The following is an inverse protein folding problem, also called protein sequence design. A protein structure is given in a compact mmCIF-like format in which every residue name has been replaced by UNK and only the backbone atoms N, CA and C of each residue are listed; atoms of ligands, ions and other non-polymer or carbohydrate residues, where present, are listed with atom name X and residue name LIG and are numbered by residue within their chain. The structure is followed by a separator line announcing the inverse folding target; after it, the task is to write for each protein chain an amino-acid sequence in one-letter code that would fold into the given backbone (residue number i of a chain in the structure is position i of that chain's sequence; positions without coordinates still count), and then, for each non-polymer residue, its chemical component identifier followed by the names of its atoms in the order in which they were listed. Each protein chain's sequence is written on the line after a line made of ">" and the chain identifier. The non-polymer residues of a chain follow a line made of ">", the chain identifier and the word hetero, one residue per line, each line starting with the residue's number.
data_IF_000666623661
#
_entry.id   IF_000666623661
#
_cell.length_a   1.000
_cell.length_b   1.000
_cell.length_c   1.000
_cell.angle_alpha   90.00
_cell.angle_beta   90.00
_cell.angle_gamma   90.00
#
_symmetry.space_group_name_H-M   'P 1'
#
loop_
_entity.id
_entity.type
_entity.pdbx_description
1 polymer ?
#
# COMPACT_ATOMS: atom_id res chain seq x y z
N UNK A 1 57.45 8.08 2.24
CA UNK A 1 58.78 7.96 0.66
C UNK A 1 57.92 7.06 -0.28
N UNK A 2 58.29 7.70 -1.64
CA UNK A 2 57.99 6.56 -2.66
C UNK A 2 56.34 5.91 -2.92
N UNK A 3 55.84 5.90 -3.94
CA UNK A 3 55.89 6.23 -5.43
C UNK A 3 54.47 6.12 -5.79
N UNK A 4 54.33 7.08 -6.73
CA UNK A 4 53.20 7.59 -7.73
C UNK A 4 52.97 6.44 -8.71
N UNK A 5 51.74 6.29 -9.59
CA UNK A 5 51.65 5.79 -10.65
C UNK A 5 50.20 6.63 -11.10
N UNK A 6 50.05 7.15 -12.44
CA UNK A 6 48.68 8.16 -12.68
C UNK A 6 48.77 7.23 -14.16
N UNK A 7 47.64 6.99 -14.80
CA UNK A 7 47.39 6.56 -15.71
C UNK A 7 46.05 7.31 -16.14
N UNK A 8 46.00 8.13 -16.59
CA UNK A 8 44.63 9.26 -17.38
C UNK A 8 44.39 8.45 -18.69
N UNK A 9 42.97 8.20 -19.63
CA UNK A 9 42.92 8.52 -20.63
C UNK A 9 41.22 8.61 -20.76
N UNK A 10 41.17 9.35 -21.84
CA UNK A 10 39.82 10.36 -22.01
C UNK A 10 39.12 9.05 -22.73
N UNK A 11 37.61 9.26 -23.10
CA UNK A 11 37.34 9.24 -24.40
C UNK A 11 35.71 10.21 -24.15
N UNK A 12 36.23 11.51 -24.99
CA UNK A 12 34.89 12.48 -25.68
C UNK A 12 34.28 11.71 -26.14
N UNK A 13 32.67 11.65 -26.47
CA UNK A 13 32.16 11.41 -28.02
C UNK A 13 30.80 12.35 -28.12
N UNK A 14 31.35 13.47 -28.36
CA UNK A 14 30.16 14.33 -29.08
C UNK A 14 29.49 14.28 -30.48
N UNK A 15 28.46 13.88 -30.72
CA UNK A 15 27.18 13.36 -31.57
C UNK A 15 26.47 14.12 -32.03
N UNK A 16 26.78 15.52 -33.10
CA UNK A 16 25.82 16.58 -33.70
C UNK A 16 25.35 15.57 -35.10
N UNK A 17 24.21 16.32 -34.99
CA UNK A 17 23.38 16.08 -35.97
C UNK A 17 22.08 16.87 -36.03
N UNK A 18 22.24 17.16 -37.29
CA UNK A 18 21.55 18.08 -37.91
C UNK A 18 20.38 17.78 -39.11
N UNK A 19 18.86 18.64 -39.17
CA UNK A 19 18.76 19.13 -40.01
C UNK A 19 16.78 18.52 -40.05
N UNK A 20 16.21 19.76 -40.22
CA UNK A 20 15.03 19.79 -41.47
C UNK A 20 13.79 20.48 -40.53
N UNK A 21 13.52 21.77 -40.44
CA UNK A 21 12.91 22.58 -42.00
C UNK A 21 11.35 21.73 -42.56
N UNK A 22 10.69 22.64 -41.77
CA UNK A 22 9.68 23.23 -42.67
C UNK A 22 8.70 22.07 -42.94
N UNK A 23 7.02 21.90 -42.74
CA UNK A 23 6.25 22.13 -43.81
C UNK A 23 4.47 22.74 -42.56
N UNK A 24 4.40 23.64 -43.29
CA UNK A 24 3.32 24.75 -43.04
C UNK A 24 1.90 23.39 -43.56
N UNK A 25 0.89 22.57 -43.01
CA UNK A 25 0.05 22.50 -43.70
C UNK A 25 -1.35 22.93 -42.66
N UNK A 26 -2.44 23.54 -43.31
CA UNK A 26 -3.67 23.74 -43.33
C UNK A 26 -4.37 23.20 -41.95
N UNK A 27 -4.80 24.37 -41.06
CA UNK A 27 -5.81 24.35 -40.08
C UNK A 27 -7.13 23.53 -41.08
N UNK A 28 -8.01 22.58 -40.49
CA UNK A 28 -9.15 21.51 -40.86
C UNK A 28 -10.10 22.38 -40.27
N UNK A 29 -10.74 23.04 -40.31
CA UNK A 29 -12.29 23.73 -40.07
C UNK A 29 -12.71 22.57 -39.07
N UNK A 30 -13.33 23.36 -37.46
CA UNK A 30 -13.81 21.88 -36.93
C UNK A 30 -15.06 21.75 -37.43
N UNK A 31 -15.56 20.27 -37.77
CA UNK A 31 -16.85 19.96 -38.19
C UNK A 31 -17.91 20.46 -36.84
N UNK A 32 -18.62 21.24 -36.43
CA UNK A 32 -19.29 20.76 -35.33
C UNK A 32 -20.19 19.53 -35.79
N UNK A 33 -19.32 18.89 -34.87
CA UNK A 33 -20.90 17.07 -34.61
C UNK A 33 -21.74 17.86 -33.61
N UNK A 34 -22.64 17.74 -34.34
CA UNK A 34 -23.98 17.95 -33.44
C UNK A 34 -24.55 16.64 -32.57
N UNK A 35 -24.09 16.79 -31.21
CA UNK A 35 -24.26 16.21 -29.80
C UNK A 35 -25.59 15.90 -30.19
N UNK A 36 -25.81 14.61 -30.24
CA UNK A 36 -26.97 13.43 -29.86
C UNK A 36 -27.49 13.62 -28.46
N UNK A 37 -28.06 14.08 -27.97
CA UNK A 37 -28.39 13.96 -26.29
C UNK A 37 -28.60 12.63 -26.07
N UNK A 38 -27.49 11.60 -25.51
CA UNK A 38 -27.29 10.54 -25.22
C UNK A 38 -28.62 10.46 -23.96
N UNK A 39 -29.68 9.48 -23.92
CA UNK A 39 -30.35 9.69 -23.14
C UNK A 39 -29.66 8.52 -22.04
N UNK A 40 -29.78 8.50 -20.29
CA UNK A 40 -28.84 8.12 -19.47
C UNK A 40 -29.50 7.43 -19.28
N UNK A 41 -28.96 5.84 -19.95
CA UNK A 41 -30.02 4.54 -19.44
C UNK A 41 -28.97 4.10 -17.84
N UNK A 42 -30.23 4.57 -17.52
CA UNK A 42 -30.05 3.74 -15.53
C UNK A 42 -29.75 2.40 -15.29
N UNK A 43 -28.36 2.17 -15.30
CA UNK A 43 -27.74 0.44 -15.28
C UNK A 43 -28.66 -0.01 -13.79
N UNK A 44 -29.51 -0.32 -14.02
CA UNK A 44 -30.00 -1.12 -13.09
C UNK A 44 -28.94 -2.12 -12.95
N UNK A 45 -27.98 -1.90 -11.61
CA UNK A 45 -26.97 -3.00 -10.91
C UNK A 45 -28.09 -3.56 -10.06
N UNK A 46 -28.06 -5.06 -10.74
CA UNK A 46 -28.44 -5.94 -9.66
C UNK A 46 -27.39 -5.62 -8.02
N UNK A 47 -28.18 -5.56 -6.87
CA UNK A 47 -26.62 -5.73 -5.83
C UNK A 47 -26.45 -7.22 -5.65
N UNK A 48 -25.03 -6.95 -5.60
CA UNK A 48 -24.66 -8.53 -5.64
C UNK A 48 -24.53 -8.91 -4.57
N UNK A 49 -24.86 -10.39 -4.06
CA UNK A 49 -25.11 -10.84 -2.58
C UNK A 49 -24.08 -10.61 -2.09
N UNK A 50 -23.44 -10.24 -1.41
CA UNK A 50 -22.07 -10.84 -0.40
C UNK A 50 -22.14 -11.95 0.34
N UNK A 51 -21.37 -12.84 0.39
CA UNK A 51 -21.49 -13.95 1.11
C UNK A 51 -21.60 -14.41 2.64
N UNK A 52 -22.42 -15.02 2.86
CA UNK A 52 -22.43 -14.96 4.01
C UNK A 52 -20.84 -15.46 4.86
N UNK A 53 -20.24 -14.18 5.94
CA UNK A 53 -19.40 -14.61 6.95
C UNK A 53 -20.04 -16.05 7.65
N UNK A 54 -18.90 -16.56 8.27
CA UNK A 54 -19.13 -17.60 9.14
C UNK A 54 -19.61 -17.38 10.76
N UNK A 55 -18.87 -16.07 11.40
CA UNK A 55 -19.68 -15.48 12.32
C UNK A 55 -20.50 -14.30 11.88
N UNK A 56 -21.29 -13.98 10.60
CA UNK A 56 -21.64 -12.64 10.78
C UNK A 56 -21.22 -11.25 10.88
N UNK A 57 -21.61 -10.44 11.61
CA UNK A 57 -21.53 -9.80 12.66
C UNK A 57 -20.90 -9.82 13.75
N UNK A 58 -20.77 -10.70 14.25
CA UNK A 58 -20.62 -11.19 15.68
C UNK A 58 -18.86 -10.70 15.92
N UNK A 59 -18.61 -9.63 15.93
CA UNK A 59 -17.27 -9.27 16.40
C UNK A 59 -16.23 -9.38 17.30
N UNK A 60 -17.06 -9.87 18.51
CA UNK A 60 -16.49 -10.66 19.63
C UNK A 60 -15.82 -11.86 19.40
N UNK A 61 -16.38 -12.57 18.03
CA UNK A 61 -16.03 -13.89 17.88
C UNK A 61 -14.55 -13.57 17.36
N UNK A 62 -13.82 -12.59 17.24
CA UNK A 62 -12.34 -12.11 16.99
C UNK A 62 -11.52 -12.36 18.17
N UNK A 63 -12.00 -12.13 19.34
CA UNK A 63 -11.07 -12.01 20.76
C UNK A 63 -10.10 -13.33 20.40
N UNK A 64 -10.02 -14.09 19.94
CA UNK A 64 -9.29 -15.23 20.31
C UNK A 64 -8.27 -15.58 19.06
N UNK A 65 -8.32 -13.98 18.05
CA UNK A 65 -7.30 -14.16 16.78
C UNK A 65 -8.36 -14.75 15.21
N UNK A 66 -9.34 -15.85 15.54
CA UNK A 66 -9.98 -16.74 14.84
C UNK A 66 -11.42 -16.06 14.28
N UNK A 67 -11.60 -15.20 13.03
CA UNK A 67 -13.02 -15.39 13.23
C UNK A 67 -13.39 -15.23 11.55
N UNK A 68 -14.34 -15.03 11.16
CA UNK A 68 -14.97 -14.74 9.95
C UNK A 68 -16.00 -13.79 9.69
N UNK A 69 -16.06 -12.13 9.66
CA UNK A 69 -16.99 -11.50 10.23
C UNK A 69 -17.34 -10.82 9.33
N UNK A 70 -18.50 -10.38 8.90
CA UNK A 70 -19.08 -9.18 7.32
C UNK A 70 -18.73 -7.52 8.52
N UNK A 71 -18.08 -6.86 7.35
CA UNK A 71 -18.57 -5.78 7.75
C UNK A 71 -19.49 -4.62 6.68
N UNK A 72 -19.50 -3.79 7.59
CA UNK A 72 -20.63 -2.50 6.67
C UNK A 72 -20.35 -1.50 7.34
N UNK A 73 -19.09 -0.45 5.97
CA UNK A 73 -19.29 0.83 6.35
C UNK A 73 -17.80 0.78 7.38
N UNK A 74 -18.15 0.35 8.73
CA UNK A 74 -17.25 0.60 9.37
C UNK A 74 -17.31 -0.61 10.94
N UNK A 75 -16.23 -0.97 11.54
CA UNK A 75 -16.15 -1.73 12.68
C UNK A 75 -15.29 -1.79 13.52
N UNK A 76 -15.01 -1.67 14.74
CA UNK A 76 -14.10 -1.75 16.04
C UNK A 76 -14.69 -3.46 16.20
N UNK A 77 -12.88 -3.97 16.16
CA UNK A 77 -12.96 -5.45 16.31
C UNK A 77 -11.95 -5.62 17.01
N UNK A 78 -12.03 -6.20 18.21
CA UNK A 78 -10.84 -6.46 19.00
C UNK A 78 -10.50 -7.63 19.06
N UNK A 79 -9.13 -8.15 18.64
CA UNK A 79 -8.13 -9.36 18.65
C UNK A 79 -7.12 -9.17 19.68
N UNK A 80 -7.13 -10.36 20.52
CA UNK A 80 -6.34 -10.42 21.40
C UNK A 80 -6.27 -9.04 22.73
N UNK A 81 -7.80 -8.57 22.38
CA UNK A 81 -7.22 -7.37 23.73
C UNK A 81 -6.81 -6.01 23.13
N UNK A 82 -6.09 -5.97 21.90
CA UNK A 82 -5.72 -4.96 20.59
C UNK A 82 -7.24 -4.84 19.35
N UNK A 83 -7.56 -3.56 20.01
CA UNK A 83 -8.33 -2.72 19.02
C UNK A 83 -8.02 -2.21 17.75
N UNK A 84 -8.81 -3.12 16.84
CA UNK A 84 -8.39 -2.17 15.36
C UNK A 84 -9.89 -1.96 14.74
N UNK A 85 -9.60 -0.58 14.01
CA UNK A 85 -10.99 -0.35 13.19
C UNK A 85 -10.55 -0.43 11.81
N UNK A 86 -11.85 -1.30 11.83
CA UNK A 86 -12.10 -1.24 9.68
C UNK A 86 -12.81 -0.36 9.30
N UNK A 87 -12.43 0.03 8.14
CA UNK A 87 -13.40 0.94 7.34
C UNK A 87 -13.54 0.22 6.10
N UNK A 88 -14.58 -0.17 5.75
CA UNK A 88 -14.74 0.05 3.62
C UNK A 88 -15.55 0.84 3.15
N UNK A 89 -14.91 0.97 1.97
CA UNK A 89 -15.68 2.23 1.22
C UNK A 89 -15.08 2.21 0.12
N UNK A 90 -16.25 2.28 -0.94
CA UNK A 90 -15.66 2.71 -2.81
C UNK A 90 -14.48 1.65 -2.82
N UNK A 91 -14.50 0.62 -2.49
CA UNK A 91 -13.67 -0.98 -3.34
C UNK A 91 -12.37 -0.48 -2.66
N UNK A 92 -12.08 -0.21 -1.18
CA UNK A 92 -10.98 0.22 -0.38
C UNK A 92 -11.64 -0.83 0.93
N UNK A 93 -10.61 -0.80 1.47
CA UNK A 93 -10.71 -1.72 2.67
C UNK A 93 -9.67 -1.17 3.92
N UNK A 94 -9.93 -0.38 4.78
CA UNK A 94 -8.76 0.11 5.34
C UNK A 94 -8.90 -0.64 6.98
N UNK A 95 -8.18 -0.58 7.69
CA UNK A 95 -7.18 -1.16 9.21
C UNK A 95 -6.63 -0.37 9.69
N UNK A 96 -7.29 0.48 10.92
CA UNK A 96 -6.02 1.21 12.08
C UNK A 96 -6.18 0.51 13.91
N UNK A 97 -5.24 -0.02 13.78
CA UNK A 97 -4.79 -0.95 15.13
C UNK A 97 -3.07 -1.39 15.29
N UNK A 98 -3.44 -1.49 16.63
CA UNK A 98 -2.18 -2.01 16.90
C UNK A 98 -0.96 -1.21 16.85
N UNK A 99 -0.85 -0.65 16.59
CA UNK A 99 0.02 0.70 16.42
C UNK A 99 0.43 0.68 14.64
N UNK A 100 -0.46 0.23 13.98
CA UNK A 100 0.06 0.51 12.18
C UNK A 100 -1.38 0.68 11.53
N UNK A 101 -0.86 0.73 10.18
CA UNK A 101 -2.20 1.17 9.65
C UNK A 101 -2.14 -0.23 8.09
N UNK A 102 -3.11 -0.93 7.76
CA UNK A 102 -3.24 -1.37 6.83
C UNK A 102 -3.85 -1.02 5.63
N UNK A 103 -4.03 -0.98 4.82
CA UNK A 103 -4.81 -0.66 3.42
C UNK A 103 -4.80 -1.38 2.60
N UNK A 104 -5.93 -2.28 2.51
CA UNK A 104 -6.08 -3.58 0.95
C UNK A 104 -7.39 -3.10 -0.11
N UNK A 105 -6.62 -3.22 -1.29
CA UNK A 105 -7.64 -2.80 -2.14
C UNK A 105 -8.25 -4.39 -2.67
N UNK A 106 -9.12 -4.53 -2.94
CA UNK A 106 -10.02 -5.78 -3.22
C UNK A 106 -9.77 -6.56 -2.21
N UNK A 107 -9.44 -7.80 -3.13
CA UNK A 107 -9.62 -9.29 -2.53
C UNK A 107 -7.91 -9.56 -2.28
N UNK A 108 -7.62 -9.31 -0.91
CA UNK A 108 -6.15 -10.24 -0.52
C UNK A 108 -5.91 -11.08 0.42
N UNK A 109 -4.53 -12.06 0.15
CA UNK A 109 -3.76 -13.02 0.95
C UNK A 109 -3.73 -12.59 2.42
N UNK A 110 -3.83 -13.39 3.54
CA UNK A 110 -3.72 -13.23 4.60
C UNK A 110 -1.80 -12.22 4.65
N UNK A 111 -2.50 -11.09 5.89
CA UNK A 111 -2.34 -9.71 5.76
C UNK A 111 -1.46 -9.70 7.04
N UNK A 112 -0.72 -10.15 7.88
CA UNK A 112 -0.23 -9.77 9.27
C UNK A 112 -0.62 -8.92 9.92
N UNK A 113 -1.77 -8.68 10.74
CA UNK A 113 -1.74 -7.50 11.65
C UNK A 113 -0.76 -6.79 12.54
N UNK A 114 -0.89 -5.75 12.60
CA UNK A 114 0.40 -5.54 13.38
C UNK A 114 0.19 -5.05 14.53
N UNK A 115 0.92 -4.92 15.74
CA UNK A 115 0.90 -4.73 17.21
C UNK A 115 1.31 -5.81 17.80
N UNK A 116 1.12 -6.79 17.17
CA UNK A 116 1.76 -8.40 18.16
C UNK A 116 3.19 -8.85 17.93
N UNK A 117 4.07 -9.71 18.90
CA UNK A 117 5.02 -10.02 18.84
C UNK A 117 4.11 -11.47 19.61
N UNK A 118 5.33 -12.86 18.68
CA UNK A 118 4.68 -14.28 18.36
C UNK A 118 3.77 -14.96 17.73
N UNK A 119 2.68 -15.30 18.07
CA UNK A 119 1.70 -15.42 17.55
C UNK A 119 0.88 -14.31 16.89
N UNK A 120 0.87 -14.65 15.35
CA UNK A 120 0.36 -13.11 14.62
C UNK A 120 -0.95 -13.62 13.88
N UNK A 121 -2.04 -12.82 14.44
CA UNK A 121 -3.22 -12.36 13.81
C UNK A 121 -3.04 -12.32 12.53
N UNK A 122 -3.22 -13.07 10.95
CA UNK A 122 -3.36 -12.26 9.93
C UNK A 122 -4.90 -12.29 9.33
N UNK A 123 -5.18 -11.01 8.42
CA UNK A 123 -6.20 -10.77 7.90
C UNK A 123 -6.46 -11.00 6.62
N UNK A 124 -7.60 -11.72 6.03
CA UNK A 124 -7.44 -12.22 4.80
C UNK A 124 -8.80 -11.43 4.17
N UNK A 125 -9.02 -10.36 3.11
CA UNK A 125 -10.36 -10.07 2.40
C UNK A 125 -10.91 -11.37 1.47
N UNK A 126 -11.87 -12.11 2.19
CA UNK A 126 -12.29 -12.77 1.21
C UNK A 126 -13.69 -12.42 0.25
N UNK A 127 -13.85 -10.82 1.03
CA UNK A 127 -15.12 -10.71 -0.14
C UNK A 127 -14.84 -9.04 0.04
N UNK A 128 -14.84 -8.40 -0.96
CA UNK A 128 -15.00 -7.15 -1.27
C UNK A 128 -16.23 -6.30 -2.11
N UNK A 129 -17.02 -5.75 -2.10
CA UNK A 129 -18.23 -4.77 -2.79
C UNK A 129 -18.84 -4.07 -2.02
N UNK A 130 -18.43 -2.36 -2.61
CA UNK A 130 -19.08 -1.20 -2.21
C UNK A 130 -18.54 -0.72 -0.88
N UNK A 131 -19.74 -0.88 -0.06
CA UNK A 131 -19.50 -0.75 1.63
C UNK A 131 -19.31 -2.08 2.39
N UNK A 132 -19.29 -3.24 1.83
CA UNK A 132 -19.27 -4.83 2.67
C UNK A 132 -17.89 -5.13 1.61
N UNK A 133 -17.48 -5.79 3.04
CA UNK A 133 -16.62 -6.56 3.24
C UNK A 133 -16.71 -7.79 4.20
N UNK A 134 -16.04 -9.04 4.11
CA UNK A 134 -15.66 -9.88 4.40
C UNK A 134 -14.61 -10.31 4.92
N UNK A 135 -13.96 -10.41 5.99
CA UNK A 135 -12.92 -10.88 6.55
C UNK A 135 -12.66 -11.59 7.41
N UNK A 136 -12.01 -12.49 6.61
CA UNK A 136 -11.56 -13.89 7.99
C UNK A 136 -10.02 -13.38 9.13
N UNK A 137 -9.90 -13.04 10.04
CA UNK A 137 -8.94 -12.91 10.99
C UNK A 137 -8.52 -14.61 11.33
N UNK A 138 -7.18 -15.03 11.19
CA UNK A 138 -6.75 -16.21 11.60
C UNK A 138 -5.38 -16.00 12.01
N UNK A 139 -5.27 -16.63 13.60
CA UNK A 139 -3.66 -16.56 14.28
C UNK A 139 -3.04 -17.56 13.33
N UNK A 140 -1.66 -17.31 12.81
CA UNK A 140 -0.66 -17.80 12.41
C UNK A 140 0.22 -18.17 12.86
N UNK A 141 0.83 -19.41 13.59
CA UNK A 141 1.85 -19.67 14.49
C UNK A 141 0.86 -20.09 16.08
N UNK A 142 1.37 -20.49 16.95
CA UNK A 142 1.76 -20.77 18.31
C UNK A 142 1.94 -19.79 19.04
N UNK A 143 0.60 -19.33 20.09
CA UNK A 143 0.59 -18.30 20.68
C UNK A 143 1.38 -18.16 21.99
N UNK A 144 2.39 -17.75 21.84
CA UNK A 144 3.74 -17.81 23.07
C UNK A 144 2.69 -16.49 24.06
N UNK A 145 2.65 -17.05 24.98
CA UNK A 145 2.02 -16.16 26.30
C UNK A 145 3.03 -15.61 27.01
N UNK A 146 3.20 -13.80 25.94
CA UNK A 146 4.20 -12.84 26.82
C UNK A 146 3.10 -11.45 27.18
N UNK A 147 3.88 -11.24 28.48
CA UNK A 147 2.87 -10.46 28.81
C UNK A 147 3.08 -8.61 28.24
N UNK A 148 1.87 -8.43 27.92
CA UNK A 148 0.99 -6.88 26.84
C UNK A 148 1.64 -5.95 28.05
N UNK A 149 2.11 -4.82 27.16
CA UNK A 149 2.76 -3.89 27.70
C UNK A 149 1.22 -3.12 27.48
N UNK A 150 1.08 -1.84 28.48
CA UNK A 150 0.16 -0.60 28.58
C UNK A 150 -0.57 -0.26 27.24
N UNK A 151 -1.90 -0.32 27.00
CA UNK A 151 -2.57 -0.03 25.82
C UNK A 151 -2.39 1.90 26.04
N UNK A 152 -2.04 2.38 24.91
CA UNK A 152 -2.16 4.23 24.66
C UNK A 152 -3.75 4.31 24.14
N UNK A 153 -4.05 5.43 25.07
CA UNK A 153 -5.85 5.64 24.95
C UNK A 153 -5.91 6.20 23.14
N UNK A 154 -7.02 5.81 23.02
CA UNK A 154 -7.22 5.74 21.50
C UNK A 154 -8.47 7.43 21.50
N UNK A 155 -7.98 8.23 20.54
CA UNK A 155 -9.11 9.65 20.80
C UNK A 155 -10.20 9.29 19.72
N UNK A 156 -11.49 9.67 20.14
CA UNK A 156 -12.35 9.67 19.56
C UNK A 156 -12.75 10.45 17.92
N UNK A 157 -13.32 9.43 17.35
CA UNK A 157 -14.14 9.45 15.88
C UNK A 157 -14.44 11.21 15.68
N UNK A 158 -13.46 11.54 14.45
CA UNK A 158 -13.67 13.47 13.75
C UNK A 158 -14.76 12.71 12.42
N UNK A 159 -16.14 13.63 12.60
CA UNK A 159 -16.90 13.75 11.02
C UNK A 159 -15.93 14.03 10.00
N UNK A 160 -16.95 13.31 9.05
CA UNK A 160 -16.24 13.08 7.79
C UNK A 160 -15.85 13.98 7.03
N UNK A 161 -14.88 14.45 6.73
CA UNK A 161 -13.77 15.15 6.36
C UNK A 161 -13.86 14.76 4.72
N UNK A 162 -13.59 15.62 3.17
CA UNK A 162 -12.90 15.96 2.61
C UNK A 162 -11.33 15.96 2.71
N UNK A 163 -10.79 14.93 2.66
CA UNK A 163 -9.28 14.24 3.00
C UNK A 163 -8.77 15.32 2.62
N UNK A 164 -8.08 16.60 3.23
CA UNK A 164 -7.40 17.77 2.81
C UNK A 164 -6.49 17.24 2.16
N UNK A 165 -5.64 17.57 1.27
CA UNK A 165 -4.77 17.36 0.10
C UNK A 165 -3.21 17.26 1.69
N UNK A 166 -2.84 15.92 1.25
CA UNK A 166 -2.04 15.28 2.25
C UNK A 166 -0.72 16.64 2.38
N UNK A 167 -0.65 17.07 3.90
CA UNK A 167 0.52 17.95 3.86
C UNK A 167 1.50 17.55 3.58
N UNK A 168 2.12 18.41 2.39
CA UNK A 168 3.77 18.02 2.11
C UNK A 168 4.64 18.19 2.71
N UNK A 169 5.16 17.03 2.87
CA UNK A 169 6.67 16.89 4.24
C UNK A 169 7.95 16.79 3.10
N UNK A 170 8.28 17.49 3.27
CA UNK A 170 9.66 18.25 2.71
C UNK A 170 10.38 16.99 2.41
N UNK A 171 11.00 16.96 0.92
CA UNK A 171 11.97 16.07 0.74
C UNK A 171 13.34 16.05 1.58
N UNK A 172 14.14 14.79 2.01
CA UNK A 172 15.23 15.33 2.10
C UNK A 172 16.32 14.40 1.66
N UNK A 173 17.32 14.38 1.74
CA UNK A 173 18.52 13.21 1.03
C UNK A 173 18.13 11.69 1.84
N UNK A 174 18.02 10.36 1.45
CA UNK A 174 17.70 9.50 1.85
C UNK A 174 18.67 8.93 2.36
N UNK A 175 18.74 8.16 3.21
CA UNK A 175 19.95 7.18 3.63
C UNK A 175 20.89 6.43 2.47
N UNK A 176 19.83 6.32 1.25
CA UNK A 176 20.43 5.47 0.64
C UNK A 176 19.98 5.71 -0.84
N UNK A 177 19.55 6.88 -0.77
CA UNK A 177 19.19 7.97 -2.28
C UNK A 177 18.51 7.05 -3.02
N UNK A 178 18.60 6.88 -3.95
CA UNK A 178 18.25 6.17 -5.27
C UNK A 178 18.47 4.90 -5.22
N UNK A 179 19.48 3.76 -4.15
CA UNK A 179 20.13 2.94 -4.71
C UNK A 179 18.64 1.82 -4.06
N UNK A 180 18.25 1.14 -4.96
CA UNK A 180 16.96 0.38 -4.66
C UNK A 180 17.80 -0.90 -4.03
N UNK A 181 18.50 -1.17 -4.64
CA UNK A 181 19.40 -2.57 -4.36
C UNK A 181 20.11 -2.76 -2.63
N UNK A 182 19.75 -1.66 -2.13
CA UNK A 182 20.24 -1.28 -0.45
C UNK A 182 18.81 -2.23 0.00
N UNK A 183 17.36 -2.24 -0.59
CA UNK A 183 16.47 -2.53 0.19
C UNK A 183 16.48 -4.23 -0.01
N UNK A 184 17.49 -4.86 -0.27
CA UNK A 184 16.88 -6.32 -0.61
C UNK A 184 17.21 -6.84 0.60
N UNK A 185 18.11 -6.54 1.45
CA UNK A 185 17.64 -7.07 3.12
C UNK A 185 16.42 -6.57 3.75
N UNK A 186 16.23 -6.02 3.45
CA UNK A 186 15.04 -4.92 4.11
C UNK A 186 15.41 -3.75 5.03
N UNK A 187 16.39 -3.38 4.58
CA UNK A 187 17.20 -2.29 5.60
C UNK A 187 17.53 -1.35 4.84
N UNK A 188 16.49 -0.09 4.16
CA UNK A 188 16.65 1.24 3.21
C UNK A 188 16.04 2.13 3.79
N UNK A 189 16.37 3.42 3.44
CA UNK A 189 15.91 4.33 3.35
C UNK A 189 16.22 4.68 1.98
N UNK A 190 15.06 4.93 0.69
CA UNK A 190 15.27 5.43 -0.27
C UNK A 190 14.19 6.79 -1.28
N UNK A 191 14.48 7.18 -1.94
CA UNK A 191 14.09 8.49 -2.80
C UNK A 191 13.56 7.86 -3.91
N UNK A 192 11.73 7.88 -4.21
CA UNK A 192 11.05 6.89 -5.42
C UNK A 192 10.65 8.38 -5.82
N UNK A 193 10.77 8.45 -7.03
CA UNK A 193 10.52 9.64 -7.81
C UNK A 193 9.58 8.77 -9.18
N UNK A 194 7.84 9.58 -9.24
CA UNK A 194 7.22 8.36 -9.79
C UNK A 194 6.71 7.18 -9.90
N UNK A 195 7.91 6.29 -10.21
CA UNK A 195 8.13 4.91 -9.85
C UNK A 195 8.88 4.54 -9.81
N UNK A 196 9.05 3.28 -9.74
CA UNK A 196 10.12 2.26 -9.09
C UNK A 196 10.03 0.84 -8.91
N UNK A 197 10.82 -0.44 -9.30
CA UNK A 197 10.68 -1.48 -9.15
C UNK A 197 11.74 -1.37 -7.83
N UNK A 198 11.41 -2.59 -6.76
CA UNK A 198 12.29 -2.61 -6.16
C UNK A 198 12.21 -3.97 -5.62
N UNK A 199 13.21 -4.98 -5.44
CA UNK A 199 12.80 -5.88 -4.72
C UNK A 199 13.22 -5.87 -3.23
N UNK A 200 12.47 -6.60 -2.35
CA UNK A 200 12.14 -6.40 -0.60
C UNK A 200 12.40 -8.11 -0.38
N UNK A 201 13.34 -8.55 0.23
CA UNK A 201 13.69 -9.71 0.53
C UNK A 201 13.54 -10.63 -0.33
N UNK A 202 12.41 -11.45 -0.71
CA UNK A 202 12.36 -12.62 -2.35
C UNK A 202 11.21 -11.89 -2.96
N UNK A 203 10.46 -10.61 -2.56
CA UNK A 203 9.36 -9.75 -2.88
C UNK A 203 9.60 -8.68 -4.29
N UNK A 204 9.62 -8.90 -5.82
CA UNK A 204 9.29 -7.82 -6.29
C UNK A 204 8.09 -6.66 -6.20
N UNK A 205 8.80 -5.15 -5.68
CA UNK A 205 7.75 -4.75 -5.62
C UNK A 205 7.61 -3.37 -6.77
N UNK A 206 5.96 -3.18 -7.69
CA UNK A 206 6.23 -1.92 -8.18
C UNK A 206 5.26 -0.82 -7.67
N UNK A 207 6.28 -0.08 -7.53
CA UNK A 207 5.87 1.37 -6.42
C UNK A 207 5.65 2.58 -7.61
N UNK A 208 4.29 3.40 -7.25
CA UNK A 208 3.59 4.26 -7.73
C UNK A 208 4.12 5.62 -7.11
N UNK A 209 4.73 6.68 -7.21
CA UNK A 209 3.95 7.87 -6.32
C UNK A 209 3.29 8.73 -7.29
N UNK A 210 1.99 9.04 -6.53
CA UNK A 210 1.02 10.10 -6.90
C UNK A 210 0.47 11.20 -6.20
N UNK A 211 0.58 12.43 -6.03
CA UNK A 211 0.11 13.20 -5.52
C UNK A 211 0.36 13.09 -3.60
N UNK A 212 1.98 12.69 -3.54
CA UNK A 212 1.89 12.38 -2.28
C UNK A 212 1.41 11.30 -1.39
N UNK A 213 1.24 10.40 -2.23
CA UNK A 213 0.61 8.84 -1.99
C UNK A 213 1.76 7.94 -2.54
N UNK A 214 2.02 7.03 -2.18
CA UNK A 214 2.84 6.06 -2.45
C UNK A 214 2.24 4.34 -3.14
N UNK A 215 2.05 4.24 -3.90
CA UNK A 215 1.36 2.85 -4.20
C UNK A 215 2.39 1.55 -4.35
N UNK A 216 2.44 0.66 -3.70
CA UNK A 216 3.08 -0.42 -3.84
C UNK A 216 2.42 -1.91 -4.09
N UNK A 217 2.44 -2.38 -4.87
CA UNK A 217 2.14 -3.69 -5.89
C UNK A 217 3.28 -4.67 -6.08
N UNK A 218 3.06 -6.12 -5.03
CA UNK A 218 3.97 -7.07 -5.64
C UNK A 218 2.81 -8.55 -5.85
N UNK A 219 3.18 -8.70 -6.60
CA UNK A 219 1.80 -10.43 -7.23
C UNK A 219 3.01 -11.43 -7.52
N UNK A 220 2.44 -12.62 -6.85
CA UNK A 220 2.70 -13.83 -7.90
C UNK A 220 2.82 -13.77 -8.90
N UNK A 221 4.19 -14.59 -9.54
CA UNK A 221 4.20 -14.60 -10.99
C UNK A 221 2.99 -15.84 -11.22
N UNK A 222 2.64 -16.77 -10.12
CA UNK A 222 1.85 -18.10 -10.67
C UNK A 222 0.76 -17.62 -10.41
N UNK A 223 0.44 -16.35 -9.63
CA UNK A 223 -1.37 -15.97 -9.67
C UNK A 223 -1.20 -14.39 -9.19
N UNK A 224 -1.58 -13.84 -10.42
CA UNK A 224 -1.99 -12.38 -10.12
C UNK A 224 -3.31 -11.59 -9.39
N UNK A 225 -3.55 -12.78 -8.94
CA UNK A 225 -5.10 -12.40 -8.06
C UNK A 225 -4.70 -12.50 -6.32
N UNK A 226 -3.39 -13.36 -6.25
CA UNK A 226 -2.35 -13.34 -4.81
C UNK A 226 -1.32 -12.21 -4.96
N UNK A 227 -1.93 -10.92 -4.56
CA UNK A 227 -1.15 -9.50 -4.69
C UNK A 227 -0.71 -9.26 -2.97
N UNK A 228 0.11 -7.87 -2.61
CA UNK A 228 0.34 -7.19 -1.80
C UNK A 228 0.16 -6.26 -2.65
N UNK A 229 -0.88 -5.40 -2.29
CA UNK A 229 -1.44 -4.09 -2.86
C UNK A 229 -1.30 -3.23 -1.78
N UNK A 230 -0.36 -2.12 -1.62
CA UNK A 230 -0.48 -1.16 -0.45
C UNK A 230 -0.75 0.05 -0.58
N UNK A 231 -1.49 0.95 -0.31
CA UNK A 231 -1.62 2.61 -0.09
C UNK A 231 -0.90 3.39 0.79
N UNK A 232 0.60 3.76 0.68
CA UNK A 232 0.55 4.32 2.09
C UNK A 232 0.93 5.83 1.76
N UNK A 233 -0.10 7.27 2.18
CA UNK A 233 -0.33 8.42 2.59
C UNK A 233 -0.18 8.69 3.59
N UNK A 234 -0.07 9.99 3.75
CA UNK A 234 0.73 10.68 4.67
C UNK A 234 1.98 10.43 5.49
N UNK A 235 2.06 10.13 6.96
CA UNK A 235 3.17 9.41 7.87
C UNK A 235 3.03 7.80 7.94
N UNK A 236 2.19 7.22 6.67
CA UNK A 236 1.61 6.19 7.47
C UNK A 236 2.47 4.62 6.87
N UNK A 237 2.55 3.14 7.22
CA UNK A 237 3.18 2.31 7.07
C UNK A 237 2.12 0.79 6.71
N UNK A 238 3.20 0.24 6.20
CA UNK A 238 2.64 -1.15 5.90
C UNK A 238 3.45 -2.02 5.83
N UNK A 239 2.91 -3.47 6.61
CA UNK A 239 3.86 -4.50 7.31
C UNK A 239 3.37 -6.17 6.24
N UNK A 240 4.78 -6.92 5.89
CA UNK A 240 4.21 -7.57 5.43
C UNK A 240 5.58 -8.77 5.42
N UNK A 241 5.29 -10.21 4.77
CA UNK A 241 6.32 -11.04 4.88
C UNK A 241 6.59 -12.19 3.78
N UNK A 242 7.30 -12.00 3.23
CA UNK A 242 8.06 -12.65 2.06
C UNK A 242 7.56 -14.10 1.73
N UNK A 243 6.99 -15.03 2.75
CA UNK A 243 6.34 -15.99 2.82
C UNK A 243 5.81 -16.29 3.97
N UNK A 244 4.69 -17.28 4.62
CA UNK A 244 4.17 -17.75 5.44
C UNK A 244 5.30 -17.93 6.96
N UNK A 245 5.32 -16.78 8.07
CA UNK A 245 6.30 -17.32 8.96
C UNK A 245 7.70 -17.14 8.61
N UNK A 246 8.06 -16.52 7.59
CA UNK A 246 9.27 -15.61 7.12
C UNK A 246 9.33 -14.50 7.84
N UNK A 247 10.26 -13.77 7.38
CA UNK A 247 11.06 -12.22 7.45
C UNK A 247 9.91 -11.32 7.52
N UNK A 248 9.52 -10.48 8.46
CA UNK A 248 8.37 -9.56 8.54
C UNK A 248 9.05 -8.13 8.02
N UNK A 249 8.65 -7.53 6.92
CA UNK A 249 9.26 -6.48 7.04
C UNK A 249 8.11 -5.20 7.02
N UNK A 250 8.13 -3.66 7.06
CA UNK A 250 7.17 -2.80 8.03
C UNK A 250 7.82 -1.31 6.04
N UNK A 251 7.26 -0.95 5.72
CA UNK A 251 8.03 0.28 5.07
C UNK A 251 6.93 1.50 5.40
N UNK A 252 7.39 2.10 5.46
CA UNK A 252 7.40 3.92 6.02
C UNK A 252 7.54 4.83 5.12
N UNK A 253 6.59 5.74 4.80
CA UNK A 253 6.52 6.56 4.57
C UNK A 253 6.90 8.13 5.35
N UNK A 254 8.00 8.53 4.58
CA UNK A 254 8.61 9.53 5.62
C UNK A 254 8.38 10.94 5.07
N UNK A 255 8.44 11.22 3.57
CA UNK A 255 8.27 12.45 3.49
C UNK A 255 7.79 12.06 1.89
N UNK A 256 7.20 13.43 1.19
CA UNK A 256 6.68 13.53 0.15
C UNK A 256 6.35 14.92 -0.90
N UNK A 257 6.75 14.93 -1.38
CA UNK A 257 6.23 16.23 -2.23
C UNK A 257 6.04 15.97 -4.00
N UNK A 258 4.77 16.06 -4.23
CA UNK A 258 4.21 15.81 -5.93
C UNK A 258 4.50 14.48 -5.90
N UNK A 259 5.15 14.17 -7.04
CA UNK A 259 6.06 12.69 -7.32
C UNK A 259 6.94 12.30 -7.03
N UNK A 260 7.54 13.15 -5.41
CA UNK A 260 8.74 12.33 -4.70
C UNK A 260 8.21 12.11 -3.60
N UNK A 261 9.07 10.91 -3.04
CA UNK A 261 8.24 10.22 -1.89
C UNK A 261 9.72 9.54 -1.17
N UNK A 262 10.22 9.77 -0.04
CA UNK A 262 11.14 9.02 0.60
C UNK A 262 10.55 7.79 1.54
N UNK A 263 10.66 6.64 0.79
CA UNK A 263 10.87 5.17 1.57
C UNK A 263 11.51 5.06 2.77
N UNK A 264 10.84 4.62 3.81
CA UNK A 264 12.18 3.91 4.72
C UNK A 264 11.24 1.86 4.90
N UNK A 265 12.37 1.29 4.82
CA UNK A 265 12.11 -0.55 4.99
C UNK A 265 12.91 -0.66 6.11
N UNK A 266 12.28 -1.25 7.60
CA UNK A 266 12.78 -2.28 8.37
C UNK A 266 12.45 -3.63 8.10
N UNK A 267 13.69 -4.41 8.38
CA UNK A 267 12.54 -5.53 9.31
C UNK A 267 12.60 -5.93 10.51
N UNK A 268 11.91 -6.77 11.00
CA UNK A 268 11.41 -7.24 12.47
C UNK A 268 12.10 -8.44 12.97
#
# INVERSE_FOLDING_TARGET
>A
MSARLLVVLLALGALVGCGSSGTSASRPTPVQVESVPATPVARTSTPAIAPAAKDGQNYKACADGNCEVLIRGSAVIAVYTVLFTFTVAEGSFDERGGGGFLHVSGIGGPAPLGGFTGAEPALEVTFHEGDTAVVAIRTIGTPTPTRFRTPIAIATASPRRTTPPPTKLPIYQPADGTNYEACRDGHCEVLLHRSAKITIGNLPFDFTVTNGAVHMLSCRQDNPLDCYDFHLDGSGGAGWSDEPGGVMYDANLKAYDGEDAVLSVTTE
#
